data_IF_506031509380
#
_entry.id   IF_506031509380
#
_cell.length_a   1.000
_cell.length_b   1.000
_cell.length_c   1.000
_cell.angle_alpha   90.00
_cell.angle_beta   90.00
_cell.angle_gamma   90.00
#
_symmetry.space_group_name_H-M   'P 1'
#
loop_
_entity.id
_entity.type
_entity.pdbx_description
1 polymer ?
#
# COMPACT_ATOMS: atom_id res chain seq x y z
N UNK A 1 0.37 -4.23 23.44
CA UNK A 1 -0.74 -5.36 23.42
C UNK A 1 -1.25 -5.24 22.08
N UNK A 2 -1.28 -4.09 21.42
CA UNK A 2 -1.98 -3.97 20.06
C UNK A 2 -1.48 -4.40 18.83
N UNK A 3 0.56 -4.12 19.07
CA UNK A 3 1.24 -4.60 17.97
C UNK A 3 0.88 -6.12 17.81
N UNK A 4 1.26 -7.06 19.12
CA UNK A 4 0.77 -8.50 19.19
C UNK A 4 -0.41 -8.98 18.69
N UNK A 5 -1.09 -8.24 18.74
CA UNK A 5 -2.46 -8.88 18.01
C UNK A 5 -2.93 -8.15 16.59
N UNK A 6 -1.83 -7.02 16.16
CA UNK A 6 -1.76 -6.71 14.92
C UNK A 6 -1.12 -8.06 13.92
N UNK A 7 -0.04 -8.41 14.65
CA UNK A 7 0.93 -9.47 14.07
C UNK A 7 0.43 -10.66 14.41
N UNK A 8 -0.66 -11.56 15.22
CA UNK A 8 -1.13 -12.48 15.05
C UNK A 8 -2.68 -12.76 14.22
N UNK A 9 -3.15 -11.31 13.98
CA UNK A 9 -4.34 -10.95 13.35
C UNK A 9 -3.97 -11.10 11.61
N UNK A 10 -2.39 -10.58 11.16
CA UNK A 10 -2.19 -10.63 9.86
C UNK A 10 -2.02 -11.93 9.62
N UNK A 11 -1.04 -12.91 10.62
CA UNK A 11 -0.44 -13.83 10.70
C UNK A 11 -1.45 -15.24 10.13
N UNK A 12 -2.35 -14.54 10.99
CA UNK A 12 -3.71 -15.43 10.80
C UNK A 12 -4.26 -15.37 9.58
N UNK A 13 -4.65 -14.25 9.06
CA UNK A 13 -5.29 -13.85 7.80
C UNK A 13 -4.18 -14.32 6.24
N UNK A 14 -2.82 -14.45 6.74
CA UNK A 14 -1.95 -14.88 5.54
C UNK A 14 -2.13 -16.71 5.77
N UNK A 15 -2.61 -17.39 6.91
CA UNK A 15 -2.66 -18.73 6.84
C UNK A 15 -3.92 -19.10 6.39
N UNK A 16 -4.69 -18.16 6.41
CA UNK A 16 -6.18 -18.64 5.82
C UNK A 16 -6.33 -18.25 4.29
N UNK A 17 -6.07 -17.42 4.00
CA UNK A 17 -5.35 -17.36 2.45
C UNK A 17 -4.95 -17.89 1.68
N UNK A 18 -3.64 -18.25 2.49
CA UNK A 18 -2.47 -19.09 2.07
C UNK A 18 -3.04 -20.80 2.11
N UNK A 19 -3.88 -21.10 2.77
CA UNK A 19 -4.42 -22.30 2.82
C UNK A 19 -5.78 -22.36 1.24
N UNK A 20 -6.51 -21.24 1.15
CA UNK A 20 -7.14 -21.02 -0.19
C UNK A 20 -6.34 -21.34 -1.43
N UNK A 21 -5.18 -20.85 -1.06
CA UNK A 21 -4.30 -20.65 -2.69
C UNK A 21 -2.79 -21.28 -2.35
N UNK A 22 -2.48 -22.25 -1.69
CA UNK A 22 -1.73 -23.46 -1.85
C UNK A 22 -2.16 -24.38 -0.96
N UNK A 23 -2.52 -25.78 -1.57
CA UNK A 23 -2.67 -26.73 -1.33
C UNK A 23 -1.39 -27.68 0.23
N UNK A 24 -1.30 -27.20 0.63
CA UNK A 24 -0.80 -27.74 1.86
C UNK A 24 -1.05 -29.42 2.59
N UNK A 25 -0.08 -30.34 1.98
CA UNK A 25 -0.39 -31.34 2.14
C UNK A 25 -0.57 -31.76 3.62
N UNK A 26 -0.03 -31.01 4.91
CA UNK A 26 0.24 -31.36 5.83
C UNK A 26 0.08 -30.72 6.90
N UNK A 27 -1.06 -31.13 7.90
CA UNK A 27 -1.45 -29.83 9.17
C UNK A 27 -0.03 -29.39 10.37
N UNK A 28 1.09 -30.16 10.22
CA UNK A 28 2.20 -29.33 10.85
C UNK A 28 3.00 -28.65 10.15
N UNK A 29 3.05 -28.44 8.53
CA UNK A 29 3.49 -27.50 7.57
C UNK A 29 2.57 -25.94 7.98
N UNK A 30 1.81 -25.80 8.49
CA UNK A 30 1.13 -24.63 9.03
C UNK A 30 1.62 -23.82 10.13
N UNK A 31 1.75 -24.65 11.23
CA UNK A 31 2.32 -24.41 12.58
C UNK A 31 3.34 -23.51 12.10
N UNK A 32 4.78 -24.17 11.56
CA UNK A 32 5.76 -23.98 10.99
C UNK A 32 5.85 -22.59 10.02
N UNK A 33 5.19 -22.81 9.07
CA UNK A 33 4.69 -21.54 8.55
C UNK A 33 4.76 -20.58 8.72
N UNK A 34 3.38 -20.01 9.38
CA UNK A 34 2.72 -19.63 10.54
C UNK A 34 4.20 -18.81 11.05
N UNK A 35 4.95 -19.44 12.11
CA UNK A 35 6.25 -18.69 12.82
C UNK A 35 7.09 -18.34 11.58
N UNK A 36 7.15 -18.65 10.60
CA UNK A 36 8.37 -18.34 9.86
C UNK A 36 7.69 -16.76 9.22
N UNK A 37 6.29 -16.42 9.02
CA UNK A 37 5.50 -15.67 9.00
C UNK A 37 5.92 -14.38 9.80
N UNK A 38 5.64 -14.77 10.97
CA UNK A 38 5.44 -13.86 12.14
C UNK A 38 7.00 -13.20 12.44
N UNK A 39 8.10 -14.06 12.27
CA UNK A 39 9.23 -13.87 11.95
C UNK A 39 9.80 -12.87 11.39
N UNK A 40 9.13 -13.38 9.85
CA UNK A 40 9.62 -12.05 8.74
C UNK A 40 9.16 -10.61 9.10
N UNK A 41 7.80 -10.98 9.57
CA UNK A 41 6.94 -9.44 9.61
C UNK A 41 7.66 -8.92 10.75
N UNK A 42 8.25 -9.50 11.92
CA UNK A 42 8.86 -8.42 13.08
C UNK A 42 10.42 -8.42 12.74
N UNK A 43 10.82 -8.82 11.70
CA UNK A 43 12.29 -8.69 11.09
C UNK A 43 12.22 -7.48 10.47
N UNK A 44 10.94 -7.17 9.78
CA UNK A 44 10.62 -6.50 8.66
C UNK A 44 10.04 -4.75 9.80
N UNK A 45 9.59 -5.01 10.61
CA UNK A 45 9.01 -3.89 11.98
C UNK A 45 9.93 -3.13 12.04
N UNK A 46 11.39 -4.00 13.11
CA UNK A 46 12.23 -3.79 13.42
C UNK A 46 13.14 -3.29 12.76
N UNK A 47 12.99 -3.51 11.46
CA UNK A 47 14.49 -2.60 10.58
C UNK A 47 13.57 -1.15 10.40
N UNK A 48 11.96 -1.16 10.26
CA UNK A 48 11.65 0.05 9.89
C UNK A 48 11.75 0.94 10.86
N UNK A 49 11.79 0.29 12.18
CA UNK A 49 11.78 0.94 12.99
C UNK A 49 13.14 1.40 13.52
N UNK A 50 14.23 1.06 13.46
CA UNK A 50 15.75 1.58 13.34
C UNK A 50 15.71 2.33 12.64
N UNK A 51 15.11 2.82 11.95
CA UNK A 51 15.54 4.20 10.62
C UNK A 51 14.86 5.23 11.08
N UNK A 52 13.95 5.02 12.72
CA UNK A 52 13.50 6.43 13.38
C UNK A 52 12.50 7.42 12.23
N UNK A 53 11.47 6.67 11.17
CA UNK A 53 10.69 7.39 11.03
C UNK A 53 9.77 8.43 11.77
N UNK A 54 8.94 9.15 11.65
CA UNK A 54 7.90 9.35 12.24
C UNK A 54 6.94 8.63 12.29
N UNK A 55 6.07 8.69 13.61
CA UNK A 55 5.14 7.97 13.26
C UNK A 55 3.54 8.30 12.31
N UNK A 56 3.66 9.94 12.33
CA UNK A 56 2.76 10.58 11.13
C UNK A 56 2.75 9.67 9.96
N UNK A 57 4.54 10.03 9.48
CA UNK A 57 4.63 9.68 8.55
C UNK A 57 4.63 8.03 7.86
N UNK A 58 4.65 7.20 8.84
CA UNK A 58 4.27 5.73 8.53
C UNK A 58 2.48 5.39 8.50
N UNK A 59 1.97 5.91 9.31
CA UNK A 59 0.45 6.44 9.20
C UNK A 59 0.06 6.83 8.04
N UNK A 60 0.48 7.91 7.58
CA UNK A 60 -0.03 8.64 6.13
C UNK A 60 0.32 7.75 4.93
N UNK A 61 1.43 7.17 5.43
CA UNK A 61 1.83 5.89 4.05
C UNK A 61 0.85 4.86 3.98
N UNK A 62 0.37 4.30 5.12
CA UNK A 62 -0.40 3.37 5.61
C UNK A 62 -1.86 3.55 4.55
N UNK A 63 -2.14 4.90 4.61
CA UNK A 63 -3.44 5.35 4.45
C UNK A 63 -3.43 5.80 3.26
N UNK A 64 -2.29 5.72 2.06
CA UNK A 64 -1.86 5.97 1.01
C UNK A 64 -2.29 4.41 -0.30
N UNK A 65 -1.69 3.48 1.10
CA UNK A 65 -2.05 1.93 0.12
C UNK A 65 -3.41 2.25 0.40
N UNK A 66 -4.29 2.06 1.46
CA UNK A 66 -5.58 1.81 1.55
C UNK A 66 -5.96 2.47 0.87
N UNK A 67 -5.89 3.89 0.38
CA UNK A 67 -6.78 4.19 -0.68
C UNK A 67 -6.48 3.98 -1.71
N UNK A 68 -5.48 3.78 -2.53
CA UNK A 68 -5.13 2.88 -3.48
C UNK A 68 -6.00 1.49 -3.97
N UNK A 69 -6.74 1.02 -2.87
CA UNK A 69 -7.14 -0.53 -2.70
C UNK A 69 -9.13 0.22 -2.90
N UNK A 70 -9.22 0.82 -2.07
CA UNK A 70 -10.61 1.12 -2.00
C UNK A 70 -11.68 1.27 -2.79
N UNK A 71 -11.51 2.18 -4.10
CA UNK A 71 -12.21 2.34 -5.35
C UNK A 71 -12.29 0.89 -6.46
N UNK A 72 -11.25 0.38 -6.14
CA UNK A 72 -11.10 -1.19 -6.92
C UNK A 72 -11.76 -1.85 -6.20
N UNK A 73 -11.69 -2.01 -5.05
CA UNK A 73 -12.35 -3.03 -4.09
C UNK A 73 -14.06 -3.15 -4.37
N UNK A 74 -14.51 -1.30 -4.45
CA UNK A 74 -15.44 -1.18 -4.27
C UNK A 74 -16.42 -1.49 -5.73
N UNK A 75 -15.49 -0.98 -6.90
CA UNK A 75 -15.60 -1.62 -8.47
C UNK A 75 -15.95 -2.90 -8.56
N UNK A 76 -15.61 -3.61 -7.47
CA UNK A 76 -15.28 -5.33 -8.33
C UNK A 76 -16.28 -5.94 -7.31
N UNK A 77 -17.19 -5.32 -6.89
CA UNK A 77 -18.34 -5.56 -6.04
C UNK A 77 -19.96 -5.67 -7.31
N UNK A 78 -19.45 -4.37 -7.81
CA UNK A 78 -20.46 -3.86 -8.77
C UNK A 78 -19.82 -4.76 -10.77
N UNK A 79 -19.18 -5.09 -10.82
CA UNK A 79 -18.65 -5.59 -12.11
C UNK A 79 -17.35 -6.38 -11.87
N UNK A 80 -17.78 -7.52 -12.99
CA UNK A 80 -16.81 -9.05 -12.65
C UNK A 80 -15.15 -7.80 -13.75
N UNK A 81 -14.56 -8.14 -12.67
CA UNK A 81 -12.91 -8.15 -12.80
C UNK A 81 -11.72 -8.38 -12.78
N UNK A 82 -11.30 -8.78 -13.93
CA UNK A 82 -10.10 -9.85 -14.05
C UNK A 82 -9.39 -9.33 -13.11
N UNK A 83 -8.54 -10.08 -12.25
CA UNK A 83 -7.87 -10.38 -11.14
C UNK A 83 -6.51 -9.53 -11.63
N UNK A 84 -5.89 -9.91 -12.66
CA UNK A 84 -4.96 -9.11 -13.52
C UNK A 84 -4.82 -7.87 -13.95
N UNK A 85 -5.97 -7.32 -14.23
CA UNK A 85 -6.53 -6.37 -14.35
C UNK A 85 -6.66 -5.27 -13.20
N UNK A 86 -7.00 -5.80 -11.88
CA UNK A 86 -7.31 -5.44 -11.00
C UNK A 86 -6.19 -5.13 -10.23
N UNK A 87 -4.93 -6.11 -10.07
CA UNK A 87 -3.71 -5.66 -9.32
C UNK A 87 -3.08 -4.74 -10.31
N UNK A 88 -2.68 -4.55 -11.70
CA UNK A 88 -2.40 -3.67 -12.67
C UNK A 88 -2.54 -2.70 -11.83
N UNK A 89 -3.91 -1.90 -11.96
CA UNK A 89 -4.39 -0.92 -11.78
C UNK A 89 -4.01 -0.14 -10.60
N UNK A 90 -4.10 -1.09 -9.46
CA UNK A 90 -3.60 -1.11 -7.77
C UNK A 90 -2.13 -0.60 -7.96
N UNK A 91 -1.17 -1.24 -8.33
CA UNK A 91 0.11 -0.66 -8.56
C UNK A 91 0.22 0.54 -8.87
N UNK A 92 -0.29 0.69 -10.25
CA UNK A 92 -0.46 2.08 -10.87
C UNK A 92 -0.57 2.96 -10.55
N UNK A 93 -1.83 2.98 -9.50
CA UNK A 93 -2.15 3.81 -8.40
C UNK A 93 -0.82 4.09 -7.34
N UNK A 94 -0.55 2.95 -6.89
CA UNK A 94 0.66 3.21 -5.89
C UNK A 94 1.89 3.95 -6.65
N UNK A 95 2.06 3.35 -7.84
CA UNK A 95 3.41 3.93 -7.78
C UNK A 95 3.27 5.40 -8.34
N UNK A 96 2.02 5.64 -8.79
CA UNK A 96 1.60 7.68 -8.97
C UNK A 96 1.59 7.91 -7.81
N UNK A 97 1.06 7.61 -6.79
CA UNK A 97 0.35 8.28 -5.68
C UNK A 97 2.23 8.00 -4.40
N UNK A 98 2.90 7.49 -4.71
CA UNK A 98 4.16 7.72 -4.41
C UNK A 98 5.18 8.52 -4.90
N UNK A 99 4.75 8.85 -5.84
CA UNK A 99 5.45 10.07 -6.76
C UNK A 99 4.95 11.25 -6.16
N UNK A 100 4.13 11.15 -5.73
CA UNK A 100 3.30 13.05 -5.27
C UNK A 100 3.47 12.81 -3.83
N UNK A 101 4.05 11.94 -3.42
CA UNK A 101 4.26 11.52 -1.79
C UNK A 101 4.84 12.20 -1.22
N UNK A 102 5.09 13.08 0.03
CA UNK A 102 6.26 13.41 0.41
C UNK A 102 6.96 13.18 0.88
N UNK A 103 8.70 13.12 1.16
CA UNK A 103 9.32 12.51 1.80
C UNK A 103 9.23 12.75 3.66
N UNK A 104 10.10 11.66 4.32
CA UNK A 104 10.25 11.68 5.40
C UNK A 104 10.14 13.19 6.15
N UNK A 105 11.01 14.04 5.51
CA UNK A 105 10.86 15.69 6.63
C UNK A 105 9.50 16.17 5.82
N UNK A 106 8.78 16.02 5.17
CA UNK A 106 8.14 16.29 4.91
C UNK A 106 8.28 17.39 3.54
N UNK A 107 9.25 18.06 3.50
CA UNK A 107 10.39 19.07 3.15
C UNK A 107 9.89 18.84 1.09
N UNK A 108 9.78 17.53 0.80
CA UNK A 108 9.76 17.73 -1.54
C UNK A 108 8.89 16.10 -0.95
N UNK A 109 8.28 16.16 -2.26
CA UNK A 109 7.94 15.06 -2.66
C UNK A 109 9.02 14.39 -3.82
N UNK A 110 8.86 12.82 -4.06
CA UNK A 110 9.86 12.76 -5.01
C UNK A 110 9.60 13.14 -6.49
N UNK A 111 8.73 13.38 -7.00
CA UNK A 111 8.52 14.16 -8.44
C UNK A 111 8.72 15.63 -8.25
N UNK A 112 8.67 16.21 -7.16
CA UNK A 112 8.94 17.50 -7.33
C UNK A 112 10.75 17.22 -6.96
N UNK A 113 10.99 16.84 -6.03
CA UNK A 113 12.93 17.29 -5.89
C UNK A 113 13.23 16.55 -7.01
N UNK A 114 12.60 15.61 -8.15
CA UNK A 114 13.52 16.02 -9.47
C UNK A 114 13.15 16.58 -10.70
N UNK A 115 12.32 17.08 -10.73
CA UNK A 115 11.71 18.13 -11.42
C UNK A 115 12.10 19.84 -10.99
N UNK A 116 11.38 20.25 -9.82
CA UNK A 116 11.65 21.62 -9.71
C UNK A 116 13.02 21.69 -8.32
N UNK A 117 13.85 22.89 -8.91
CA UNK A 117 14.69 23.06 -7.84
C UNK A 117 14.42 24.13 -7.12
N UNK A 118 15.54 23.65 -5.99
CA UNK A 118 15.22 24.03 -4.43
C UNK A 118 14.59 25.30 -3.95
N UNK A 119 14.51 26.29 -4.50
CA UNK A 119 13.79 27.56 -4.34
C UNK A 119 12.12 27.99 -4.18
N UNK A 120 11.65 26.78 -4.70
CA UNK A 120 10.14 27.56 -4.78
C UNK A 120 9.29 26.27 -3.19
N UNK A 121 9.55 25.84 -2.40
CA UNK A 121 8.94 25.15 -1.50
C UNK A 121 8.46 25.92 -0.23
N UNK A 122 7.17 26.34 -0.53
CA UNK A 122 6.63 27.11 0.74
C UNK A 122 5.75 25.55 1.47
N UNK A 123 6.12 25.61 2.36
CA UNK A 123 4.80 24.46 3.57
C UNK A 123 3.71 24.36 2.72
N UNK A 124 2.99 25.17 2.52
CA UNK A 124 1.74 25.14 1.26
C UNK A 124 1.32 24.02 0.47
N UNK A 125 2.79 24.29 -0.61
CA UNK A 125 2.96 23.26 -1.51
C UNK A 125 3.24 22.20 -1.15
N UNK A 126 3.57 22.09 -0.15
CA UNK A 126 4.10 20.58 0.49
C UNK A 126 2.33 19.55 1.13
N UNK A 127 2.01 20.43 1.76
CA UNK A 127 0.40 20.11 2.09
C UNK A 127 -0.22 19.76 0.72
N UNK A 128 -0.48 20.61 0.06
CA UNK A 128 -1.17 20.25 -1.83
C UNK A 128 -0.80 18.94 -1.93
N UNK A 129 0.49 18.40 -1.92
CA UNK A 129 0.88 17.46 -3.09
C UNK A 129 0.66 15.80 -2.44
N UNK A 130 0.75 16.47 -0.88
CA UNK A 130 0.21 15.34 0.12
C UNK A 130 -1.16 15.12 -0.80
N UNK A 131 -2.02 15.88 -0.18
CA UNK A 131 -3.80 16.01 -0.56
C UNK A 131 -3.87 15.17 -2.30
N UNK A 132 -2.95 15.81 -3.13
CA UNK A 132 -3.01 15.34 -4.58
C UNK A 132 -2.53 13.30 -4.62
N UNK A 133 -1.29 13.26 -3.69
CA UNK A 133 -0.94 11.73 -3.73
C UNK A 133 -2.33 10.51 -3.67
N UNK A 134 -3.08 11.24 -2.28
CA UNK A 134 -3.85 10.69 -1.73
C UNK A 134 -5.15 10.79 -2.93
N UNK A 135 -5.73 11.99 -3.79
CA UNK A 135 -6.75 11.43 -4.83
C UNK A 135 -5.70 10.81 -6.29
N UNK A 136 -4.61 10.91 -6.62
CA UNK A 136 -4.29 10.07 -7.60
C UNK A 136 -3.96 8.37 -7.65
N UNK A 137 -3.65 8.12 -6.51
CA UNK A 137 -3.74 7.13 -5.58
C UNK A 137 -5.30 6.35 -5.52
N UNK A 138 -6.22 7.15 -5.25
CA UNK A 138 -7.50 6.90 -4.81
C UNK A 138 -8.08 6.90 -6.42
N UNK A 139 -8.35 7.29 -7.48
CA UNK A 139 -8.77 7.85 -8.81
C UNK A 139 -8.25 7.11 -9.89
N UNK A 140 -6.86 7.14 -9.43
CA UNK A 140 -6.26 6.40 -10.86
C UNK A 140 -6.60 5.08 -11.18
N UNK A 141 -6.25 4.24 -10.09
CA UNK A 141 -6.65 2.82 -10.16
C UNK A 141 -8.24 2.99 -10.70
N UNK A 142 -9.25 3.24 -10.13
CA UNK A 142 -10.56 3.27 -10.69
C UNK A 142 -10.23 3.75 -12.73
N UNK A 143 -9.69 4.37 -12.81
CA UNK A 143 -9.79 4.98 -14.16
C UNK A 143 -8.94 4.17 -15.08
N UNK A 144 -7.74 3.62 -14.12
CA UNK A 144 -7.10 2.39 -15.16
C UNK A 144 -8.21 1.24 -15.68
N UNK A 145 -9.35 0.71 -14.51
CA UNK A 145 -9.98 -0.28 -14.63
C UNK A 145 -11.00 0.14 -15.74
N UNK A 146 -11.32 1.49 -15.46
CA UNK A 146 -12.62 1.74 -16.62
C UNK A 146 -12.09 1.60 -18.08
N UNK A 147 -10.86 2.11 -18.13
CA UNK A 147 -10.03 2.16 -19.43
C UNK A 147 -9.90 0.98 -19.87
N UNK A 148 -9.64 -0.14 -18.77
CA UNK A 148 -8.83 -1.66 -19.50
C UNK A 148 -10.35 -2.21 -20.26
N UNK A 149 -11.56 -1.92 -19.15
CA UNK A 149 -13.10 -2.66 -19.72
C UNK A 149 -13.56 -2.04 -20.83
N UNK A 150 -13.36 -0.94 -21.36
CA UNK A 150 -13.27 -0.20 -23.01
C UNK A 150 -13.40 -1.14 -23.81
N UNK A 151 -11.35 -1.87 -23.71
CA UNK A 151 -11.03 -2.51 -24.77
C UNK A 151 -11.38 -3.92 -24.59
N UNK A 152 -12.19 -4.37 -24.57
CA UNK A 152 -13.12 -5.91 -24.26
C UNK A 152 -14.21 -5.81 -24.83
#
# INVERSE_FOLDING_TARGET
>A
STMDTLINAISSLIIVDGKATFEFKKKTNYINFSKYIIIFLSVISFVIASYGFDILYLFLLADLFCCAFVLTVFYSFYNKIDEKNAYISIIIGLIFGFLFFPSPDFSKSLLVGILLSKEIFSPFISQSLLFLSFIIATFLPFLVLKAQKIKF
#
